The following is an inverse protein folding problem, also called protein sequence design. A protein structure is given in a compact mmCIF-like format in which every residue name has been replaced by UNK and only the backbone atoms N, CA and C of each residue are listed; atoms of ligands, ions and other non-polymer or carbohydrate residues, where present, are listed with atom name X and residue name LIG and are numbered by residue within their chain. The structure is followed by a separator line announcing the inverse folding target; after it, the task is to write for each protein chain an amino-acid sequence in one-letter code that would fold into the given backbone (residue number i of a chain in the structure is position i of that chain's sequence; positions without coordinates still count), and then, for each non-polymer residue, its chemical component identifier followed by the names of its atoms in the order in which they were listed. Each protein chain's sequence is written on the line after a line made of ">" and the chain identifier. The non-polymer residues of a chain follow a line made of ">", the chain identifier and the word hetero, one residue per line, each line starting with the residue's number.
data_IF_463281100893
#
_entry.id   IF_463281100893
#
_cell.length_a   1.000
_cell.length_b   1.000
_cell.length_c   1.000
_cell.angle_alpha   90.00
_cell.angle_beta   90.00
_cell.angle_gamma   90.00
#
_symmetry.space_group_name_H-M   'P 1'
#
loop_
_entity.id
_entity.type
_entity.pdbx_description
1 polymer ?
#
# COMPACT_ATOMS: atom_id res chain seq x y z
N UNK A 1 -5.36 -9.57 -11.91
CA UNK A 1 -4.52 -9.76 -12.52
C UNK A 1 -3.25 -9.64 -11.86
N UNK A 2 -3.03 -10.95 -11.19
CA UNK A 2 -1.94 -10.70 -9.78
C UNK A 2 -0.51 -9.39 -10.43
N UNK A 3 0.11 -9.34 -9.37
CA UNK A 3 1.30 -8.33 -9.43
C UNK A 3 2.31 -9.57 -10.01
N UNK A 4 2.63 -8.50 -11.32
CA UNK A 4 3.70 -9.27 -12.31
C UNK A 4 5.12 -9.76 -10.98
N UNK A 5 5.92 -11.26 -11.51
CA UNK A 5 6.78 -11.30 -10.67
C UNK A 5 8.05 -10.42 -10.54
N UNK A 6 8.18 -9.71 -11.68
CA UNK A 6 9.27 -8.65 -11.79
C UNK A 6 8.94 -7.49 -10.78
N UNK A 7 7.76 -7.19 -10.86
CA UNK A 7 7.55 -6.08 -9.60
C UNK A 7 7.37 -6.32 -8.38
N UNK A 8 7.11 -7.87 -8.05
CA UNK A 8 7.15 -8.39 -6.89
C UNK A 8 8.96 -8.47 -6.14
N UNK A 9 9.90 -8.51 -6.51
CA UNK A 9 10.97 -8.62 -6.76
C UNK A 9 11.56 -7.35 -6.37
N UNK A 10 11.07 -6.32 -7.26
CA UNK A 10 11.34 -5.20 -7.56
C UNK A 10 10.97 -4.26 -6.29
N UNK A 11 9.92 -4.73 -5.69
CA UNK A 11 9.60 -4.01 -4.02
C UNK A 11 10.31 -4.59 -3.01
N UNK A 12 10.41 -5.54 -3.03
CA UNK A 12 12.03 -6.51 -2.13
C UNK A 12 12.89 -5.76 -2.22
N UNK A 13 13.73 -4.93 -2.98
CA UNK A 13 14.96 -4.40 -3.45
C UNK A 13 14.74 -3.00 -2.44
N UNK A 14 15.29 -2.43 -1.40
CA UNK A 14 15.71 -0.99 -1.02
C UNK A 14 15.92 -0.03 -2.02
N UNK A 15 16.82 -0.80 -2.99
CA UNK A 15 17.45 0.26 -3.77
C UNK A 15 16.74 1.02 -4.41
N UNK A 16 15.82 -0.23 -5.12
CA UNK A 16 14.41 0.26 -6.48
C UNK A 16 13.82 0.92 -5.18
N UNK A 17 13.45 1.53 -3.73
CA UNK A 17 12.38 2.51 -3.57
C UNK A 17 13.56 3.51 -3.07
N UNK A 18 14.67 3.80 -2.88
CA UNK A 18 15.69 4.42 -3.16
C UNK A 18 15.50 5.67 -4.13
N UNK A 19 15.95 4.77 -5.46
CA UNK A 19 16.07 5.33 -7.03
C UNK A 19 14.94 5.87 -6.99
N UNK A 20 13.36 5.19 -6.90
CA UNK A 20 12.45 5.35 -7.27
C UNK A 20 11.91 7.12 -6.66
N UNK A 21 12.65 7.39 -5.25
CA UNK A 21 12.67 8.16 -4.42
C UNK A 21 13.22 9.57 -4.17
N UNK A 22 14.71 9.09 -4.73
CA UNK A 22 15.78 10.13 -4.62
C UNK A 22 16.64 10.78 -5.93
N UNK A 23 17.01 11.97 -5.53
CA UNK A 23 17.98 12.22 -6.78
C UNK A 23 18.73 11.45 -7.31
N UNK A 24 19.29 10.28 -6.32
CA UNK A 24 20.68 9.16 -7.11
C UNK A 24 19.62 8.90 -7.80
N UNK A 25 20.13 8.91 -9.06
CA UNK A 25 19.86 8.96 -10.67
C UNK A 25 19.72 7.41 -10.75
N UNK A 26 19.31 7.09 -12.02
CA UNK A 26 19.39 5.87 -13.19
C UNK A 26 19.62 4.77 -12.11
N UNK A 27 18.98 3.52 -12.22
CA UNK A 27 19.83 2.26 -12.15
C UNK A 27 20.97 2.47 -13.41
N UNK A 28 22.50 1.88 -13.62
CA UNK A 28 22.72 1.46 -14.54
C UNK A 28 22.42 0.12 -15.23
N UNK A 29 22.09 0.06 -16.26
CA UNK A 29 21.53 -0.92 -17.53
C UNK A 29 20.63 -1.72 -16.64
N UNK A 30 19.54 -1.43 -16.37
CA UNK A 30 18.71 -1.75 -15.57
C UNK A 30 17.92 -2.98 -16.76
N UNK A 31 17.46 -4.27 -16.25
CA UNK A 31 17.04 -5.13 -16.83
C UNK A 31 15.58 -5.53 -16.10
N UNK A 32 14.52 -5.24 -16.90
CA UNK A 32 14.21 -4.18 -17.57
C UNK A 32 14.86 -2.93 -17.53
N UNK A 33 14.56 -1.91 -18.47
CA UNK A 33 14.13 -0.43 -18.54
C UNK A 33 12.88 0.12 -17.95
N UNK A 34 12.43 -0.58 -18.49
CA UNK A 34 10.85 0.02 -18.40
C UNK A 34 9.67 -1.34 -17.57
N UNK A 35 8.99 -1.08 -16.58
CA UNK A 35 8.20 -1.85 -15.94
C UNK A 35 6.40 -1.42 -16.33
N UNK A 36 5.69 -1.73 -16.76
CA UNK A 36 4.08 -0.98 -16.95
C UNK A 36 3.20 -1.83 -15.77
N UNK A 37 3.11 -1.01 -14.73
CA UNK A 37 2.24 -1.62 -13.87
C UNK A 37 0.68 -1.23 -13.95
N UNK A 38 -0.18 -2.41 -14.41
CA UNK A 38 -1.68 -2.31 -14.22
C UNK A 38 -2.27 -2.52 -12.90
N UNK A 39 -3.14 -1.88 -12.51
CA UNK A 39 -3.74 -1.96 -11.21
C UNK A 39 -5.42 -1.72 -11.70
N UNK A 40 -5.89 -2.63 -12.23
CA UNK A 40 -7.54 -2.71 -12.42
C UNK A 40 -8.17 -2.77 -10.62
N UNK A 41 -9.49 -1.51 -11.17
CA UNK A 41 -9.69 -1.43 -9.83
C UNK A 41 -11.30 -1.91 -10.28
N UNK A 42 -11.98 -1.31 -11.05
CA UNK A 42 -13.42 -1.82 -11.18
C UNK A 42 -14.34 -1.53 -12.13
N UNK A 43 -15.26 -2.15 -12.78
CA UNK A 43 -15.77 -1.83 -13.92
C UNK A 43 -15.21 -1.70 -15.72
N UNK A 44 -13.74 -2.18 -15.61
CA UNK A 44 -13.16 -2.39 -16.93
C UNK A 44 -12.16 -0.90 -16.68
N UNK A 45 -12.06 0.02 -15.41
CA UNK A 45 -11.65 0.79 -15.23
C UNK A 45 -10.23 0.53 -14.33
N UNK A 46 -9.33 1.16 -14.58
CA UNK A 46 -8.17 0.83 -13.72
C UNK A 46 -7.08 1.98 -14.14
N UNK A 47 -5.84 1.94 -12.83
CA UNK A 47 -5.02 2.64 -13.20
C UNK A 47 -3.76 2.11 -13.97
N UNK A 48 -2.71 2.65 -14.84
CA UNK A 48 -1.93 2.35 -15.18
C UNK A 48 -0.32 3.12 -14.82
N UNK A 49 0.28 2.41 -14.27
CA UNK A 49 2.12 3.08 -13.52
C UNK A 49 3.18 2.88 -14.82
N UNK A 50 3.67 3.62 -15.11
CA UNK A 50 5.01 3.40 -15.91
C UNK A 50 6.02 3.49 -15.41
N UNK A 51 7.16 3.00 -14.73
CA UNK A 51 7.96 3.46 -14.69
C UNK A 51 9.12 3.24 -15.36
N UNK A 52 9.98 4.09 -15.75
CA UNK A 52 11.13 4.15 -16.40
C UNK A 52 12.19 4.10 -15.44
N UNK A 53 12.99 2.93 -15.36
CA UNK A 53 13.96 2.38 -14.29
C UNK A 53 15.34 2.86 -14.86
N UNK A 54 15.21 3.13 -15.72
CA UNK A 54 16.66 3.65 -16.37
C UNK A 54 16.85 5.36 -15.65
N UNK A 55 15.45 5.76 -15.73
CA UNK A 55 15.56 7.68 -15.39
C UNK A 55 15.05 7.65 -14.23
N UNK A 56 14.20 7.05 -13.73
CA UNK A 56 13.64 6.91 -12.58
C UNK A 56 12.13 7.84 -12.37
N UNK A 57 11.58 7.99 -13.60
CA UNK A 57 10.28 8.41 -14.00
C UNK A 57 8.83 8.20 -13.79
N UNK A 58 7.96 8.26 -13.58
CA UNK A 58 7.23 7.93 -13.18
C UNK A 58 5.58 8.41 -14.26
N UNK A 59 4.89 7.90 -14.86
CA UNK A 59 3.62 8.65 -15.60
C UNK A 59 2.21 7.54 -14.91
N UNK A 60 1.53 8.36 -13.94
CA UNK A 60 0.15 7.67 -14.08
C UNK A 60 -0.75 7.95 -14.50
N UNK A 61 -1.38 6.64 -15.41
CA UNK A 61 -2.75 7.12 -16.43
C UNK A 61 -3.64 6.36 -16.03
N UNK A 62 -5.08 6.78 -16.75
CA UNK A 62 -6.30 6.24 -16.56
C UNK A 62 -6.34 5.52 -17.67
N UNK A 63 -6.89 3.78 -17.47
CA UNK A 63 -7.34 3.29 -18.63
C UNK A 63 -8.93 3.19 -18.10
N UNK A 64 -9.70 3.33 -19.16
CA UNK A 64 -10.95 3.10 -19.46
C UNK A 64 -11.48 1.90 -20.32
N UNK A 65 -12.69 1.07 -20.15
CA UNK A 65 -13.33 -0.02 -20.17
C UNK A 65 -13.17 -0.25 -21.67
N UNK A 66 -12.96 0.89 -22.60
CA UNK A 66 -12.80 0.42 -24.33
C UNK A 66 -11.69 1.43 -24.65
N UNK A 67 -10.62 1.32 -23.92
CA UNK A 67 -9.36 1.96 -24.13
C UNK A 67 -8.17 1.23 -23.95
N UNK A 68 -7.36 0.53 -24.86
CA UNK A 68 -6.15 0.04 -24.55
C UNK A 68 -5.32 0.96 -24.40
N UNK A 69 -4.99 1.88 -24.64
CA UNK A 69 -4.15 3.07 -24.18
C UNK A 69 -4.75 3.87 -23.27
N UNK A 70 -3.58 4.13 -21.81
CA UNK A 70 -4.36 4.66 -20.57
C UNK A 70 -3.81 6.35 -21.16
N UNK A 71 -5.21 7.25 -20.87
CA UNK A 71 -5.00 8.44 -20.83
C UNK A 71 -4.06 9.04 -19.42
N UNK A 72 -3.13 10.02 -19.54
CA UNK A 72 -2.22 10.17 -18.93
C UNK A 72 -3.11 11.36 -17.65
N UNK A 73 -2.61 11.32 -16.01
CA UNK A 73 -3.47 11.36 -15.17
C UNK A 73 -1.98 12.35 -14.48
N UNK A 74 -0.93 12.35 -14.85
CA UNK A 74 0.16 12.97 -14.69
C UNK A 74 1.42 12.23 -14.59
N UNK A 75 2.41 13.20 -14.06
CA UNK A 75 3.97 12.56 -14.40
C UNK A 75 5.20 12.70 -13.27
N UNK A 76 5.54 12.49 -12.77
CA UNK A 76 6.73 12.80 -11.48
C UNK A 76 8.00 12.50 -11.76
N UNK A 77 8.89 13.09 -12.09
CA UNK A 77 10.57 12.90 -11.99
C UNK A 77 11.12 12.43 -10.93
N UNK A 78 12.15 11.75 -10.57
CA UNK A 78 12.83 11.60 -9.16
C UNK A 78 13.21 13.06 -8.79
N UNK A 79 13.00 12.55 -7.70
CA UNK A 79 13.57 13.74 -6.44
C UNK A 79 12.46 15.36 -6.53
N UNK A 80 11.63 15.00 -8.06
CA UNK A 80 10.75 16.49 -8.32
C UNK A 80 9.54 16.36 -7.32
N UNK A 81 8.65 17.65 -7.61
CA UNK A 81 7.59 17.86 -6.96
C UNK A 81 6.37 16.81 -7.21
N UNK A 82 5.58 16.40 -6.79
CA UNK A 82 4.46 15.58 -6.53
C UNK A 82 3.99 16.27 -7.70
N UNK A 83 3.28 15.86 -8.29
CA UNK A 83 1.97 15.88 -9.59
C UNK A 83 0.48 15.68 -8.35
N UNK A 84 -0.21 16.53 -8.18
CA UNK A 84 -1.49 16.50 -7.93
C UNK A 84 -2.89 16.11 -8.76
N UNK A 85 -2.40 14.53 -9.59
CA UNK A 85 -3.57 13.90 -10.47
C UNK A 85 -4.47 13.13 -9.66
N UNK A 86 -4.11 12.65 -8.51
CA UNK A 86 -5.07 12.14 -7.62
C UNK A 86 -5.49 13.17 -6.86
N UNK A 87 -6.87 12.87 -5.84
CA UNK A 87 -6.99 13.35 -4.55
C UNK A 87 -6.66 12.28 -3.52
N UNK A 88 -6.31 12.32 -2.34
CA UNK A 88 -5.72 11.68 -0.94
C UNK A 88 -7.63 10.05 -1.53
N UNK A 89 -8.22 10.77 -0.96
CA UNK A 89 -9.52 10.10 -0.88
C UNK A 89 -9.56 9.09 -1.99
N UNK A 90 -9.42 9.76 -3.56
CA UNK A 90 -9.38 8.73 -4.69
C UNK A 90 -8.41 7.17 -5.04
N UNK A 91 -7.49 7.90 -4.62
CA UNK A 91 -5.85 7.00 -4.47
C UNK A 91 -6.60 5.63 -3.53
N UNK A 92 -6.57 6.38 -1.87
CA UNK A 92 -7.07 5.42 -0.47
C UNK A 92 -8.38 4.36 -1.16
N UNK A 93 -9.65 5.24 -2.33
CA UNK A 93 -10.52 3.86 -2.63
C UNK A 93 -9.99 3.31 -3.44
N UNK A 94 -9.42 3.57 -4.45
CA UNK A 94 -8.77 3.34 -5.42
C UNK A 94 -8.18 1.12 -4.62
N UNK A 95 -7.01 1.80 -4.15
CA UNK A 95 -6.19 0.91 -3.69
C UNK A 95 -6.96 -0.06 -2.28
N UNK A 96 -7.99 0.27 -1.98
CA UNK A 96 -8.72 -0.43 -0.95
C UNK A 96 -9.66 -1.74 -2.13
N UNK A 97 -10.46 -1.16 -3.17
CA UNK A 97 -10.96 -1.97 -4.47
C UNK A 97 -10.15 -3.10 -4.70
N UNK A 98 -8.42 -2.46 -5.34
CA UNK A 98 -7.66 -3.07 -5.67
C UNK A 98 -7.56 -4.36 -4.59
N UNK A 99 -7.08 -4.60 -3.53
CA UNK A 99 -6.95 -5.35 -2.65
C UNK A 99 -8.32 -6.38 -2.40
N UNK A 100 -9.75 -5.57 -2.25
CA UNK A 100 -10.38 -6.64 -2.48
C UNK A 100 -10.89 -7.76 -3.62
N UNK A 101 -10.40 -7.64 -4.80
CA UNK A 101 -10.19 -7.82 -6.31
C UNK A 101 -8.98 -8.45 -6.72
N UNK A 102 -8.12 -8.39 -5.69
CA UNK A 102 -6.48 -8.99 -5.96
C UNK A 102 -5.59 -8.84 -4.65
N UNK A 103 -5.89 -10.38 -3.66
CA UNK A 103 -5.16 -10.32 -2.73
C UNK A 103 -3.91 -10.42 -2.37
N UNK A 104 -3.25 -10.13 -3.58
CA UNK A 104 -1.62 -10.06 -3.43
C UNK A 104 -1.19 -8.58 -3.60
N UNK A 105 -2.26 -8.08 -3.52
CA UNK A 105 -1.99 -6.06 -3.11
C UNK A 105 -2.62 -5.98 -1.94
N UNK A 106 -2.39 -6.46 -1.01
CA UNK A 106 -3.07 -5.92 0.48
C UNK A 106 -3.28 -4.48 0.69
N UNK A 107 -4.18 -3.68 1.44
CA UNK A 107 -3.92 -2.36 1.92
C UNK A 107 -4.26 -2.42 3.14
N UNK A 108 -3.26 -1.22 3.99
CA UNK A 108 -2.60 -0.57 3.09
C UNK A 108 -1.03 -1.18 2.69
N UNK A 109 -0.75 -0.72 1.31
CA UNK A 109 0.47 -1.75 0.96
C UNK A 109 1.01 -1.24 -0.55
N UNK A 110 1.52 -1.81 -1.46
CA UNK A 110 2.09 -1.80 -2.51
C UNK A 110 1.36 -0.50 -3.52
N UNK A 111 0.16 -0.50 -3.66
CA UNK A 111 -0.43 0.48 -4.60
C UNK A 111 -0.74 1.91 -3.61
N UNK A 112 -0.74 2.18 -2.66
CA UNK A 112 -0.40 3.37 -1.82
C UNK A 112 1.05 3.76 -2.29
N UNK A 113 1.96 2.93 -1.68
CA UNK A 113 3.83 3.28 -1.56
C UNK A 113 3.68 3.68 -2.99
N UNK A 114 3.20 2.87 -3.99
CA UNK A 114 3.28 3.24 -5.67
C UNK A 114 3.21 4.64 -6.21
N UNK A 115 1.69 4.74 -5.33
CA UNK A 115 1.06 6.01 -6.13
C UNK A 115 0.89 7.05 -5.38
N UNK A 116 1.38 7.07 -3.89
CA UNK A 116 1.50 8.30 -2.89
C UNK A 116 1.83 9.45 -3.78
N UNK A 117 3.20 9.42 -4.86
CA UNK A 117 3.78 10.69 -5.21
C UNK A 117 2.72 11.19 -6.18
N UNK A 118 1.24 10.58 -6.40
CA UNK A 118 -0.23 11.14 -7.25
C UNK A 118 -0.91 11.97 -6.59
N UNK A 119 -0.83 11.73 -5.46
CA UNK A 119 -2.18 12.06 -4.45
C UNK A 119 -1.28 12.62 -3.06
N UNK A 120 -1.03 13.73 -3.19
CA UNK A 120 0.20 14.85 -2.35
C UNK A 120 -1.59 15.00 -1.27
N UNK A 121 -1.13 15.01 0.17
CA UNK A 121 -2.45 15.59 1.35
C UNK A 121 -2.61 16.46 1.05
N UNK A 122 -3.43 17.58 1.42
CA UNK A 122 -4.25 19.01 0.97
C UNK A 122 -4.59 19.20 2.32
N UNK A 123 -4.87 20.80 2.17
CA UNK A 123 -5.28 21.55 3.60
C UNK A 123 -6.54 20.66 3.70
N UNK A 124 -7.35 19.91 2.96
CA UNK A 124 -8.65 19.60 3.46
C UNK A 124 -8.85 18.04 4.08
N UNK A 125 -7.45 16.97 3.67
CA UNK A 125 -7.10 16.20 4.42
C UNK A 125 -6.44 16.06 6.08
N UNK A 126 -6.81 14.94 6.12
CA UNK A 126 -6.16 14.86 7.47
C UNK A 126 -4.85 14.55 7.31
N UNK A 127 -3.76 14.78 7.38
CA UNK A 127 -2.11 14.54 7.25
C UNK A 127 -2.06 13.77 8.38
N UNK A 128 -2.30 13.84 9.49
CA UNK A 128 -2.10 12.70 10.53
C UNK A 128 -2.75 11.03 9.90
N UNK A 129 -3.40 11.43 9.81
CA UNK A 129 -4.41 10.01 9.09
C UNK A 129 -3.60 9.55 7.92
N UNK A 130 -3.17 10.53 6.88
CA UNK A 130 -2.61 10.09 5.44
C UNK A 130 -1.45 10.04 5.61
N UNK A 131 -0.65 10.30 6.64
CA UNK A 131 0.97 9.82 7.15
C UNK A 131 1.11 8.63 7.93
N UNK A 132 0.44 8.34 8.34
CA UNK A 132 -0.21 6.68 8.86
C UNK A 132 -0.62 5.89 8.26
N UNK A 133 -1.33 6.02 7.16
CA UNK A 133 -1.73 5.35 5.88
C UNK A 133 -0.24 4.85 5.08
N UNK A 134 0.47 6.30 5.11
CA UNK A 134 1.61 6.25 3.93
C UNK A 134 2.92 5.43 4.42
N UNK A 135 2.73 5.63 5.84
CA UNK A 135 3.57 4.37 6.98
C UNK A 135 3.73 3.08 6.81
N UNK A 136 1.78 2.66 7.21
CA UNK A 136 1.52 1.41 7.21
C UNK A 136 1.74 1.15 6.16
N UNK A 137 1.60 1.83 4.93
CA UNK A 137 1.75 1.16 3.61
C UNK A 137 3.57 0.88 3.00
N UNK A 138 4.17 1.20 4.01
CA UNK A 138 5.42 0.83 3.82
C UNK A 138 5.88 0.06 4.51
N UNK A 139 5.73 0.07 5.73
CA UNK A 139 5.65 -1.01 6.61
C UNK A 139 4.94 -2.43 6.32
N UNK A 140 4.05 -2.40 5.44
CA UNK A 140 3.49 -3.76 5.13
C UNK A 140 4.48 -4.12 3.94
N UNK A 141 5.33 -3.65 3.50
CA UNK A 141 5.99 -4.38 2.63
C UNK A 141 7.73 -4.92 2.92
N UNK A 142 7.58 -4.93 4.37
CA UNK A 142 8.62 -5.36 5.48
C UNK A 142 7.96 -7.13 5.59
N UNK A 143 8.96 -8.10 5.09
CA UNK A 143 9.21 -9.02 5.90
C UNK A 143 9.82 -9.38 7.07
N UNK A 144 9.24 -9.43 7.94
CA UNK A 144 9.96 -10.03 9.19
C UNK A 144 11.18 -11.22 8.36
N UNK A 145 12.13 -10.94 8.79
CA UNK A 145 13.50 -11.67 9.03
C UNK A 145 13.58 -12.44 10.03
N UNK A 146 13.83 -13.87 9.68
CA UNK A 146 13.76 -14.67 10.85
C UNK A 146 15.21 -14.45 11.96
N UNK A 147 14.61 -14.29 13.06
CA UNK A 147 16.17 -14.02 13.69
C UNK A 147 17.19 -14.74 13.62
N UNK A 148 18.29 -14.49 13.25
CA UNK A 148 19.36 -15.08 13.79
C UNK A 148 19.61 -16.04 14.10
N UNK A 149 19.37 -17.12 14.30
CA UNK A 149 20.35 -18.34 15.36
C UNK A 149 21.33 -18.18 15.41
N UNK A 150 21.10 -17.53 17.00
CA UNK A 150 22.59 -17.20 17.39
C UNK A 150 23.44 -18.60 17.39
N UNK A 151 24.32 -18.09 16.63
CA UNK A 151 25.20 -19.32 16.17
C UNK A 151 26.47 -18.95 17.53
N UNK A 152 25.92 -19.93 18.33
CA UNK A 152 26.50 -19.96 19.57
C UNK A 152 27.40 -21.31 19.19
N UNK A 153 28.56 -21.72 19.67
CA UNK A 153 29.31 -22.63 18.79
C UNK A 153 28.61 -23.76 20.02
N UNK A 154 28.64 -24.99 19.24
CA UNK A 154 28.03 -26.26 19.55
C UNK A 154 28.74 -26.81 20.95
N UNK A 155 30.30 -26.45 20.64
CA UNK A 155 31.12 -26.62 21.83
C UNK A 155 31.62 -25.45 22.67
N UNK A 156 32.31 -25.84 23.54
CA UNK A 156 32.49 -24.44 24.58
C UNK A 156 33.90 -24.51 24.07
N UNK A 157 34.60 -22.85 23.38
CA UNK A 157 35.48 -22.79 22.85
C UNK A 157 36.70 -23.09 23.69
N UNK A 158 37.77 -23.76 22.81
CA UNK A 158 39.16 -23.87 23.94
C UNK A 158 39.82 -22.55 23.73
N UNK A 159 40.24 -22.38 25.28
CA UNK A 159 40.96 -21.05 25.61
C UNK A 159 41.94 -20.08 24.79
N UNK A 160 42.34 -21.06 23.29
CA UNK A 160 42.87 -20.41 22.50
C UNK A 160 41.53 -19.40 21.15
N UNK A 161 40.68 -19.89 21.51
CA UNK A 161 39.71 -19.10 20.38
C UNK A 161 38.38 -18.49 21.02
N UNK A 162 38.88 -17.79 22.38
CA UNK A 162 37.75 -17.30 23.13
C UNK A 162 37.65 -15.66 22.51
N UNK A 163 38.57 -15.13 21.99
CA UNK A 163 38.44 -14.07 20.90
C UNK A 163 37.07 -13.63 20.04
N UNK A 164 36.49 -12.84 20.18
CA UNK A 164 35.33 -12.85 18.98
C UNK A 164 35.85 -12.34 17.33
N UNK A 165 37.38 -12.04 17.32
CA UNK A 165 37.74 -12.24 15.84
C UNK A 165 37.76 -13.77 15.43
N UNK A 166 37.48 -14.57 16.45
CA UNK A 166 37.90 -16.20 15.97
C UNK A 166 36.70 -16.76 15.34
N UNK A 167 35.18 -16.04 15.56
CA UNK A 167 34.28 -16.51 15.18
C UNK A 167 33.80 -15.91 14.07
N UNK A 168 32.85 -16.27 13.40
CA UNK A 168 32.09 -15.42 12.10
C UNK A 168 31.53 -14.51 12.95
N UNK A 169 31.77 -13.35 12.54
CA UNK A 169 30.66 -11.72 13.04
C UNK A 169 29.38 -12.26 12.98
N UNK A 170 28.12 -12.64 13.83
CA UNK A 170 26.93 -12.87 13.59
C UNK A 170 26.48 -11.91 12.29
N UNK A 171 25.99 -12.58 11.64
CA UNK A 171 25.37 -11.60 10.33
C UNK A 171 24.41 -10.32 10.96
N UNK A 172 25.26 -9.02 10.84
CA UNK A 172 24.84 -7.69 11.20
C UNK A 172 23.51 -8.28 10.68
N UNK A 173 22.30 -8.33 11.64
CA UNK A 173 20.84 -7.83 11.18
C UNK A 173 20.41 -6.43 10.12
N UNK A 174 20.91 -6.18 9.03
CA UNK A 174 20.35 -5.16 8.15
C UNK A 174 19.64 -5.33 6.95
N UNK A 175 18.40 -4.64 6.84
CA UNK A 175 17.59 -4.92 6.91
C UNK A 175 16.11 -5.12 6.56
N UNK A 176 14.92 -4.78 6.75
CA UNK A 176 13.90 -4.51 6.35
C UNK A 176 13.83 -4.10 5.25
N UNK A 177 13.62 -4.02 4.40
CA UNK A 177 13.62 -3.66 2.81
C UNK A 177 13.49 -2.56 3.10
N UNK A 178 12.84 -1.34 3.79
CA UNK A 178 12.92 -0.09 4.35
C UNK A 178 13.21 -0.17 5.47
N UNK A 179 14.07 0.28 6.56
CA UNK A 179 14.64 0.70 8.03
C UNK A 179 13.53 2.24 8.29
N UNK A 180 13.28 2.37 9.37
CA UNK A 180 12.52 3.21 9.58
C UNK A 180 13.22 4.68 9.25
N UNK A 181 14.23 4.69 9.39
CA UNK A 181 14.63 6.11 8.47
C UNK A 181 14.42 6.69 6.86
N UNK A 182 13.95 5.29 5.78
CA UNK A 182 13.80 5.06 4.90
C UNK A 182 12.27 5.69 4.63
N UNK A 183 11.56 4.88 5.94
CA UNK A 183 10.39 5.56 6.28
C UNK A 183 9.74 6.51 6.01
N UNK A 184 10.53 7.48 7.85
CA UNK A 184 10.07 8.64 7.70
C UNK A 184 10.53 9.57 6.66
N UNK A 185 11.41 9.10 6.20
CA UNK A 185 12.46 10.02 4.73
C UNK A 185 11.18 10.29 3.70
N UNK A 186 10.16 9.00 3.53
CA UNK A 186 8.88 8.87 2.39
C UNK A 186 7.78 8.73 2.49
N UNK A 187 7.47 8.76 3.97
CA UNK A 187 6.33 9.30 4.51
C UNK A 187 6.28 10.83 4.18
N UNK A 188 7.20 11.48 4.80
CA UNK A 188 7.30 13.23 4.52
C UNK A 188 7.02 13.93 3.93
N UNK A 189 5.82 14.72 4.68
CA UNK A 189 4.91 15.52 3.67
C UNK A 189 5.82 16.42 2.63
N UNK A 190 5.77 16.05 1.08
CA UNK A 190 5.85 17.03 0.46
C UNK A 190 4.86 18.02 -0.48
N UNK A 191 5.21 19.37 -0.30
CA UNK A 191 4.27 19.79 -1.13
C UNK A 191 3.65 19.96 -2.49
N UNK A 192 2.61 20.35 -2.60
CA UNK A 192 2.11 19.70 -4.14
C UNK A 192 2.88 21.15 -4.87
N UNK A 193 3.59 20.89 -5.74
CA UNK A 193 3.95 22.04 -6.79
C UNK A 193 3.54 21.94 -7.91
N UNK A 194 2.80 20.69 -8.68
CA UNK A 194 2.28 20.50 -10.33
C UNK A 194 1.41 20.39 -9.75
N UNK A 195 0.17 21.43 -10.05
CA UNK A 195 -1.63 21.27 -10.29
C UNK A 195 -1.93 21.11 -11.76
N UNK A 196 -1.90 19.30 -12.30
CA UNK A 196 -2.28 18.69 -13.39
C UNK A 196 -3.40 18.82 -13.49
N UNK A 197 -4.04 18.90 -12.52
CA UNK A 197 -5.79 18.54 -13.00
C UNK A 197 -6.77 20.02 -13.71
N UNK A 198 -5.97 20.85 -13.24
CA UNK A 198 -6.24 22.48 -14.23
C UNK A 198 -6.03 22.13 -15.54
N UNK A 199 -5.22 21.39 -16.09
CA UNK A 199 -5.48 21.32 -17.65
C UNK A 199 -6.89 20.69 -18.37
N UNK A 200 -6.52 21.54 -19.67
CA UNK A 200 -7.54 20.76 -20.38
C UNK A 200 -7.57 20.01 -21.06
N UNK A 201 -6.72 18.68 -20.95
CA UNK A 201 -6.29 17.67 -21.34
C UNK A 201 -6.88 17.10 -20.03
N UNK A 202 -7.16 16.70 -19.18
CA UNK A 202 -7.30 15.97 -17.89
C UNK A 202 -8.61 15.26 -17.88
N UNK A 203 -8.18 13.70 -17.80
CA UNK A 203 -9.81 12.62 -17.97
C UNK A 203 -10.31 13.11 -17.17
N UNK A 204 -11.21 14.42 -16.72
CA UNK A 204 -12.17 14.75 -15.56
C UNK A 204 -13.18 13.37 -15.35
N UNK A 205 -14.08 13.30 -16.23
CA UNK A 205 -15.10 12.59 -16.63
C UNK A 205 -14.65 11.11 -16.51
N UNK A 206 -13.72 10.30 -16.64
CA UNK A 206 -13.09 9.22 -16.63
C UNK A 206 -13.02 8.96 -15.33
N UNK A 207 -12.21 9.42 -14.60
CA UNK A 207 -12.09 9.63 -13.29
C UNK A 207 -12.92 9.91 -12.32
N UNK A 208 -13.64 10.78 -12.55
CA UNK A 208 -14.93 10.87 -11.70
C UNK A 208 -15.89 9.36 -11.85
N UNK A 209 -16.27 8.89 -12.94
CA UNK A 209 -16.72 7.38 -13.35
C UNK A 209 -15.76 6.35 -12.61
N UNK A 210 -14.92 6.43 -12.81
CA UNK A 210 -14.01 5.14 -11.93
C UNK A 210 -14.44 5.69 -9.98
N UNK A 211 -13.87 6.77 -9.48
CA UNK A 211 -14.33 6.89 -8.37
C UNK A 211 -15.92 6.68 -7.49
N UNK A 212 -16.30 6.89 -8.76
CA UNK A 212 -17.92 6.55 -8.53
C UNK A 212 -18.42 5.16 -8.54
N UNK A 213 -17.55 4.73 -8.87
CA UNK A 213 -17.66 2.84 -9.25
C UNK A 213 -16.92 2.10 -8.00
N UNK A 214 -15.90 2.70 -7.91
CA UNK A 214 -14.83 2.58 -6.63
C UNK A 214 -15.83 2.37 -5.22
N UNK A 215 -16.33 3.62 -5.23
CA UNK A 215 -17.26 3.75 -3.95
C UNK A 215 -18.04 3.26 -3.72
N UNK A 216 -19.12 2.59 -5.04
CA UNK A 216 -20.08 1.50 -5.20
C UNK A 216 -19.85 0.40 -4.92
N UNK A 217 -18.50 -0.04 -5.43
CA UNK A 217 -18.28 -1.66 -5.08
C UNK A 217 -17.74 -1.61 -3.36
N UNK A 218 -17.34 -0.85 -2.99
CA UNK A 218 -16.96 -0.47 -1.66
C UNK A 218 -18.74 -0.58 -0.56
N UNK A 219 -19.36 0.03 -0.60
CA UNK A 219 -20.25 0.69 0.10
C UNK A 219 -21.58 -0.89 -0.23
N UNK A 220 -21.39 -1.44 -1.45
CA UNK A 220 -22.08 -2.87 -1.56
C UNK A 220 -21.60 -4.00 -0.72
N UNK A 221 -20.35 -3.97 -0.52
CA UNK A 221 -19.83 -5.06 0.10
C UNK A 221 -20.72 -5.57 1.37
N UNK A 222 -21.26 -4.57 2.69
CA UNK A 222 -21.75 -4.67 3.79
C UNK A 222 -23.04 -5.17 3.33
N UNK A 223 -23.40 -5.38 2.57
CA UNK A 223 -25.00 -5.48 1.72
C UNK A 223 -24.83 -7.06 1.65
N UNK A 224 -23.44 -7.98 0.89
CA UNK A 224 -24.18 -8.63 0.74
C UNK A 224 -24.29 -10.09 2.02
N UNK A 225 -24.87 -10.86 2.11
CA UNK A 225 -25.03 -11.57 2.63
C UNK A 225 -24.58 -12.04 3.84
N UNK A 226 -23.64 -12.47 3.46
CA UNK A 226 -22.84 -12.98 4.62
C UNK A 226 -22.00 -12.17 5.70
N UNK A 227 -22.03 -10.53 5.20
CA UNK A 227 -21.74 -9.76 6.55
C UNK A 227 -22.77 -8.67 7.27
N UNK A 228 -23.93 -9.18 6.48
CA UNK A 228 -25.37 -8.57 7.47
C UNK A 228 -25.16 -9.07 9.20
N UNK A 229 -25.05 -10.06 9.18
CA UNK A 229 -24.56 -10.53 10.56
C UNK A 229 -23.50 -9.41 11.78
N UNK A 230 -22.31 -9.79 10.95
CA UNK A 230 -21.56 -9.05 11.49
C UNK A 230 -21.35 -7.37 11.23
N UNK A 231 -22.29 -6.66 10.73
CA UNK A 231 -22.38 -5.23 10.93
C UNK A 231 -22.61 -4.45 11.80
N UNK A 232 -23.01 -5.06 13.19
CA UNK A 232 -23.68 -4.77 14.22
C UNK A 232 -22.14 -4.46 14.76
N UNK A 233 -21.22 -5.29 15.11
CA UNK A 233 -20.38 -5.44 15.50
C UNK A 233 -18.84 -4.53 15.09
N UNK A 234 -19.16 -4.44 13.53
CA UNK A 234 -18.03 -3.82 12.78
C UNK A 234 -18.69 -2.07 13.08
N UNK A 235 -19.54 -1.95 13.38
CA UNK A 235 -20.22 -0.89 13.50
C UNK A 235 -19.75 -0.12 15.37
N UNK A 236 -19.98 -0.89 15.73
CA UNK A 236 -19.25 -0.96 17.31
C UNK A 236 -17.78 -0.66 17.40
N UNK A 237 -17.27 -1.66 16.97
CA UNK A 237 -15.68 -1.16 16.86
C UNK A 237 -15.69 0.45 16.35
N UNK A 238 -15.82 0.47 14.64
CA UNK A 238 -15.91 1.37 14.23
C UNK A 238 -16.06 3.09 15.15
N UNK A 239 -17.39 2.61 15.73
CA UNK A 239 -17.85 3.97 16.76
C UNK A 239 -16.92 4.07 17.81
N UNK A 240 -16.70 2.95 18.53
CA UNK A 240 -15.24 2.97 19.87
C UNK A 240 -13.95 3.20 19.10
N UNK A 241 -13.22 2.80 17.99
CA UNK A 241 -12.06 2.28 17.67
C UNK A 241 -11.41 1.38 18.64
N UNK A 242 -12.37 0.39 19.10
CA UNK A 242 -11.64 -0.97 20.09
C UNK A 242 -11.55 -2.07 18.62
N UNK A 243 -10.28 -2.41 18.69
CA UNK A 243 -10.41 -3.46 17.35
C UNK A 243 -9.95 -4.50 18.39
N UNK A 244 -10.28 -4.27 19.61
CA UNK A 244 -10.06 -6.19 20.72
C UNK A 244 -10.99 -6.82 20.41
N UNK A 245 -12.11 -6.64 19.59
CA UNK A 245 -13.24 -7.79 19.20
C UNK A 245 -13.11 -8.37 17.72
N UNK A 246 -11.88 -7.64 17.07
CA UNK A 246 -11.53 -8.07 15.71
C UNK A 246 -11.52 -10.17 15.48
N UNK A 247 -11.03 -10.65 17.01
CA UNK A 247 -11.21 -12.15 16.33
C UNK A 247 -12.74 -12.71 16.46
N UNK A 248 -13.06 -12.00 17.07
CA UNK A 248 -14.41 -12.46 17.13
C UNK A 248 -15.85 -11.77 16.22
N UNK A 249 -15.36 -10.78 15.45
CA UNK A 249 -16.11 -10.60 13.77
C UNK A 249 -15.15 -11.66 13.03
N UNK A 250 -14.08 -12.29 13.24
CA UNK A 250 -13.79 -13.38 12.48
C UNK A 250 -14.13 -14.41 12.26
N UNK A 251 -14.47 -15.09 13.90
CA UNK A 251 -15.26 -15.74 13.80
C UNK A 251 -16.59 -15.82 13.29
N UNK A 252 -17.64 -14.83 13.30
CA UNK A 252 -18.71 -15.00 12.86
C UNK A 252 -18.40 -14.53 11.31
N UNK A 253 -17.90 -14.21 10.70
CA UNK A 253 -17.45 -14.02 9.43
C UNK A 253 -17.13 -15.76 8.68
N UNK A 254 -16.60 -16.30 9.51
CA UNK A 254 -16.30 -17.73 9.05
C UNK A 254 -17.76 -18.80 9.40
N UNK A 255 -18.23 -18.48 9.93
CA UNK A 255 -19.39 -19.19 10.76
C UNK A 255 -20.41 -18.95 9.76
N UNK A 256 -20.66 -17.92 9.54
CA UNK A 256 -21.36 -17.22 8.58
C UNK A 256 -20.74 -17.80 6.74
N UNK A 257 -19.93 -18.57 6.52
CA UNK A 257 -18.98 -19.04 5.67
C UNK A 257 -18.55 -17.99 4.51
N UNK A 258 -18.10 -16.67 5.18
CA UNK A 258 -16.86 -15.89 4.10
C UNK A 258 -15.98 -16.88 4.00
N UNK A 259 -15.16 -16.85 2.86
CA UNK A 259 -14.27 -17.48 1.89
C UNK A 259 -13.41 -15.67 1.64
N UNK A 260 -14.16 -15.19 1.50
CA UNK A 260 -12.86 -13.69 0.77
C UNK A 260 -11.79 -13.69 1.07
N UNK A 261 -10.48 -14.29 0.22
CA UNK A 261 -9.04 -14.03 1.45
C UNK A 261 -8.88 -12.77 1.59
N UNK A 262 -8.92 -11.81 0.80
CA UNK A 262 -8.46 -10.37 1.71
C UNK A 262 -9.35 -10.06 2.95
N UNK A 263 -10.72 -10.56 3.08
CA UNK A 263 -11.33 -10.31 4.38
C UNK A 263 -10.63 -10.73 5.79
N UNK A 264 -10.61 -11.85 5.24
CA UNK A 264 -9.54 -13.35 6.32
C UNK A 264 -8.68 -12.83 6.76
N UNK A 265 -7.61 -11.96 5.83
CA UNK A 265 -6.48 -12.13 5.92
C UNK A 265 -6.25 -11.14 6.85
N UNK A 266 -6.87 -9.83 6.33
CA UNK A 266 -6.85 -8.83 7.67
C UNK A 266 -7.60 -8.67 8.40
N UNK A 267 -7.99 -10.11 8.65
CA UNK A 267 -8.80 -9.79 10.57
C UNK A 267 -7.74 -10.86 11.11
N UNK A 268 -7.32 -11.97 10.87
CA UNK A 268 -6.59 -13.02 11.23
C UNK A 268 -5.09 -12.73 11.49
N UNK A 269 -4.39 -12.27 10.40
CA UNK A 269 -3.03 -12.00 10.66
C UNK A 269 -2.80 -10.78 10.09
N UNK A 270 -3.36 -9.79 10.17
CA UNK A 270 -2.84 -8.50 9.38
C UNK A 270 -1.71 -8.26 9.68
N UNK A 271 -0.59 -7.55 8.14
CA UNK A 271 0.89 -7.09 8.25
C UNK A 271 0.81 -5.93 9.60
N UNK A 272 0.00 -5.03 9.47
CA UNK A 272 -0.11 -3.92 10.27
C UNK A 272 -1.61 -3.51 10.38
N UNK A 273 -1.72 -3.31 11.70
CA UNK A 273 -3.05 -2.74 12.00
C UNK A 273 -3.91 -2.12 11.68
N UNK A 274 -3.58 -1.21 10.70
CA UNK A 274 -4.52 -0.44 9.51
C UNK A 274 -4.91 -1.67 8.41
N UNK A 275 -4.57 -2.48 8.33
CA UNK A 275 -5.36 -3.79 7.48
C UNK A 275 -6.53 -4.09 8.26
N UNK A 276 -6.77 -4.91 9.28
CA UNK A 276 -7.98 -4.66 10.23
C UNK A 276 -8.88 -3.38 10.38
N UNK A 277 -8.09 -1.86 9.91
CA UNK A 277 -8.94 -0.79 10.48
C UNK A 277 -9.90 -0.77 9.17
N UNK A 278 -9.23 -0.88 7.88
CA UNK A 278 -9.95 -0.73 6.74
C UNK A 278 -10.89 -1.71 6.39
N UNK A 279 -10.76 -2.90 6.73
CA UNK A 279 -11.45 -3.90 7.14
C UNK A 279 -12.79 -4.00 7.55
N UNK A 280 -12.39 -3.51 9.39
CA UNK A 280 -13.62 -3.43 9.90
C UNK A 280 -14.57 -1.89 9.68
N UNK A 281 -13.95 -0.71 8.58
CA UNK A 281 -14.91 0.78 8.31
C UNK A 281 -15.36 -0.15 7.18
N UNK A 282 -15.01 -0.47 5.96
CA UNK A 282 -15.65 -0.94 4.96
C UNK A 282 -17.11 -2.15 5.24
N UNK A 283 -17.15 -2.88 6.40
CA UNK A 283 -17.94 -3.78 6.33
C UNK A 283 -18.73 -2.93 7.59
N UNK A 284 -18.86 -1.93 8.42
CA UNK A 284 -19.29 -1.36 9.05
C UNK A 284 -20.29 0.15 8.29
N UNK A 285 -19.72 0.13 6.96
CA UNK A 285 -19.89 0.99 5.95
C UNK A 285 -19.89 2.58 6.59
N UNK A 286 -18.50 2.48 6.97
CA UNK A 286 -18.17 3.77 7.95
C UNK A 286 -17.64 4.32 6.44
N UNK A 287 -17.13 5.80 6.74
CA UNK A 287 -16.60 6.65 6.45
C UNK A 287 -14.59 6.08 6.07
N UNK A 288 -14.01 5.89 4.99
CA UNK A 288 -12.64 5.56 5.36
C UNK A 288 -11.63 6.56 5.83
N UNK A 289 -10.82 6.13 6.82
CA UNK A 289 -10.05 6.53 7.65
C UNK A 289 -10.72 7.11 9.25
N UNK A 290 -11.83 6.91 8.90
CA UNK A 290 -12.46 6.94 10.78
C UNK A 290 -11.93 5.79 11.92
N UNK A 291 -11.71 4.74 11.41
CA UNK A 291 -10.58 4.22 12.54
C UNK A 291 -9.61 4.55 12.71
N UNK A 292 -9.10 4.98 11.46
CA UNK A 292 -7.15 5.32 11.19
C UNK A 292 -6.88 6.77 12.23
N UNK A 293 -8.17 7.91 12.40
CA UNK A 293 -8.17 8.58 13.08
C UNK A 293 -8.19 8.63 14.30
N UNK A 294 -8.70 7.47 14.96
CA UNK A 294 -8.86 6.44 16.77
C UNK A 294 -7.37 6.48 16.62
N UNK A 295 -6.18 6.20 16.16
CA UNK A 295 -5.20 5.03 16.51
C UNK A 295 -4.07 6.10 16.41
N UNK A 296 -4.20 7.13 15.79
CA UNK A 296 -3.08 8.30 15.12
C UNK A 296 -3.04 9.24 16.08
#
# INVERSE_FOLDING_TARGET
>A
MPVTEALRRLSEDPAFWSRLRADEGAIDDPEPAELRINLPVTGGYGLVLDLDLATGEQTLGLRGPATSEPVQLGWAAPGRPYPAALRWHELELCARVIALEDPTLPHPGLVVALLGPFAPATAEDDGNAVAAVREAAYRSLRRDVPQPTPNAPEQAPLPLFTGDDWWPQPPVPSPHVLDEAAIAAYTAQAPSHLQVRGGLRFPHEGLAELVRRAARRLSQLPEEQWYADVRPLARHMADTGDLGPVRALLSVLTEAGCDHPTVLDALSEPLVPLEACWMVETLAGAPPGTLVRHHV
#
